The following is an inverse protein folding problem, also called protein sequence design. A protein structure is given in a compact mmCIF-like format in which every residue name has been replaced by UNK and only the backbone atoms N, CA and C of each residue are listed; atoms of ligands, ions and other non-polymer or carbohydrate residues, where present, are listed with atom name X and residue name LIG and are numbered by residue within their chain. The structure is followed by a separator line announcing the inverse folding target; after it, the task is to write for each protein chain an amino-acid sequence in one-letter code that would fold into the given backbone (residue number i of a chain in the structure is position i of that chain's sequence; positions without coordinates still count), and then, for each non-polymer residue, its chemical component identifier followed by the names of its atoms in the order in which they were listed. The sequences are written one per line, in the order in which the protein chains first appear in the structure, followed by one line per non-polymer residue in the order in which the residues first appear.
data_IF_792268681212
#
_entry.id   IF_792268681212
#
_cell.length_a   1.000
_cell.length_b   1.000
_cell.length_c   1.000
_cell.angle_alpha   90.00
_cell.angle_beta   90.00
_cell.angle_gamma   90.00
#
_symmetry.space_group_name_H-M   'P 1'
#
loop_
_entity.id
_entity.type
_entity.pdbx_description
1 polymer ?
#
# COMPACT_ATOMS: atom_id res chain seq x y z
N UNK A 1 32.04 -70.45 -38.59
CA UNK A 1 32.69 -69.56 -37.14
C UNK A 1 31.50 -68.28 -37.39
N UNK A 2 30.78 -68.53 -35.51
CA UNK A 2 29.62 -67.51 -35.52
C UNK A 2 30.42 -66.29 -34.30
N UNK A 3 30.09 -65.11 -34.97
CA UNK A 3 30.47 -63.54 -33.93
C UNK A 3 29.26 -63.78 -32.74
N UNK A 4 30.07 -63.59 -31.79
CA UNK A 4 29.29 -63.68 -30.56
C UNK A 4 28.53 -61.99 -30.80
N UNK A 5 27.48 -61.84 -30.89
CA UNK A 5 26.72 -60.62 -30.51
C UNK A 5 26.81 -60.24 -28.55
N UNK A 6 27.52 -59.27 -28.45
CA UNK A 6 27.47 -58.83 -26.88
C UNK A 6 26.55 -57.29 -26.59
N UNK A 7 25.23 -57.81 -25.88
CA UNK A 7 24.32 -57.26 -25.69
C UNK A 7 24.43 -56.60 -24.05
N UNK A 8 24.80 -55.30 -24.69
CA UNK A 8 24.88 -54.31 -22.98
C UNK A 8 24.02 -53.81 -22.82
N UNK A 9 23.25 -54.25 -21.72
CA UNK A 9 22.50 -53.87 -21.41
C UNK A 9 22.49 -52.50 -20.20
N UNK A 10 22.14 -51.50 -20.90
CA UNK A 10 22.03 -50.22 -19.89
C UNK A 10 21.30 -50.39 -19.24
N UNK A 11 21.62 -50.64 -17.54
CA UNK A 11 20.41 -49.89 -16.40
C UNK A 11 20.78 -48.40 -16.43
N UNK A 12 19.52 -48.15 -17.18
CA UNK A 12 19.10 -46.84 -16.33
C UNK A 12 18.61 -46.80 -15.55
N UNK A 13 19.21 -46.19 -14.20
CA UNK A 13 19.32 -46.03 -13.29
C UNK A 13 18.32 -44.66 -12.88
N UNK A 14 16.79 -44.61 -13.09
CA UNK A 14 16.14 -43.60 -12.68
C UNK A 14 16.56 -43.06 -11.65
N UNK A 15 16.99 -41.54 -11.45
CA UNK A 15 17.26 -40.92 -10.25
C UNK A 15 15.84 -40.59 -9.89
N UNK A 16 15.31 -40.67 -8.21
CA UNK A 16 14.48 -40.33 -8.10
C UNK A 16 13.92 -39.07 -8.07
N UNK A 17 12.58 -39.29 -9.16
CA UNK A 17 12.25 -37.44 -9.17
C UNK A 17 11.86 -37.21 -7.47
N UNK A 18 12.31 -35.98 -7.51
CA UNK A 18 11.91 -35.70 -6.34
C UNK A 18 10.66 -34.90 -6.47
N UNK A 19 9.57 -35.33 -5.57
CA UNK A 19 8.35 -34.79 -5.66
C UNK A 19 8.16 -32.92 -5.67
N UNK A 20 7.33 -32.14 -6.51
CA UNK A 20 7.62 -30.80 -6.32
C UNK A 20 6.60 -30.81 -5.54
N UNK A 21 6.83 -29.93 -4.17
CA UNK A 21 5.86 -29.58 -3.15
C UNK A 21 4.82 -29.10 -3.80
N UNK A 22 3.62 -29.73 -3.60
CA UNK A 22 2.29 -29.24 -3.92
C UNK A 22 2.01 -28.36 -3.22
N UNK A 23 0.99 -27.42 -3.53
CA UNK A 23 0.55 -26.23 -2.39
C UNK A 23 -0.39 -26.79 -1.07
N UNK A 24 -0.82 -27.85 -1.35
CA UNK A 24 -1.73 -28.67 -0.30
C UNK A 24 -0.71 -29.10 0.37
N UNK A 25 0.55 -29.32 0.06
CA UNK A 25 1.21 -30.21 1.54
C UNK A 25 2.08 -29.49 2.06
N UNK A 26 2.30 -28.39 1.39
CA UNK A 26 3.22 -27.01 2.12
C UNK A 26 2.07 -26.30 2.93
N UNK A 27 0.73 -26.35 2.75
CA UNK A 27 -0.39 -25.29 4.00
C UNK A 27 -0.57 -26.35 4.75
N UNK A 28 -0.74 -28.02 4.71
CA UNK A 28 -0.18 -28.71 5.39
C UNK A 28 0.85 -28.46 6.35
N UNK A 29 2.06 -28.40 6.21
CA UNK A 29 3.12 -28.77 6.70
C UNK A 29 3.23 -27.13 7.80
N UNK A 30 2.90 -26.06 7.07
CA UNK A 30 2.84 -24.88 8.10
C UNK A 30 2.56 -24.88 8.90
N UNK A 31 1.10 -25.18 8.76
CA UNK A 31 0.04 -25.71 9.79
C UNK A 31 0.37 -26.42 10.98
N UNK A 32 0.66 -27.59 10.69
CA UNK A 32 1.24 -28.86 11.54
C UNK A 32 2.68 -28.37 12.33
N UNK A 33 3.68 -27.49 11.28
CA UNK A 33 5.14 -27.55 11.95
C UNK A 33 5.45 -26.29 12.04
N UNK A 34 4.68 -25.69 11.45
CA UNK A 34 5.22 -23.70 11.57
C UNK A 34 6.59 -23.67 11.03
N UNK A 35 7.11 -24.95 10.01
CA UNK A 35 8.44 -25.03 9.43
C UNK A 35 8.34 -25.27 7.95
N UNK A 36 8.40 -23.80 7.31
CA UNK A 36 8.31 -24.17 5.91
C UNK A 36 9.44 -22.73 5.17
N UNK A 37 10.52 -22.84 4.75
CA UNK A 37 11.18 -22.53 3.96
C UNK A 37 10.47 -22.43 3.23
N UNK A 38 10.55 -21.51 1.57
CA UNK A 38 10.18 -21.38 0.99
C UNK A 38 9.31 -22.07 0.13
N UNK A 39 8.33 -22.23 1.20
CA UNK A 39 6.93 -22.00 0.76
C UNK A 39 5.82 -22.23 -0.39
N UNK A 40 5.54 -22.56 -1.19
CA UNK A 40 4.19 -22.23 -2.31
C UNK A 40 2.95 -22.16 -1.55
N UNK A 41 2.76 -21.14 -0.85
CA UNK A 41 1.49 -20.70 -0.37
C UNK A 41 0.64 -19.63 -0.75
N UNK A 42 1.33 -19.39 -2.44
CA UNK A 42 -0.07 -18.50 -2.85
C UNK A 42 -1.86 -18.86 -3.11
N UNK A 43 -2.49 -17.67 -3.28
CA UNK A 43 -3.45 -17.64 -2.80
C UNK A 43 -4.24 -19.00 -1.61
N UNK A 44 -3.15 -18.95 -0.91
CA UNK A 44 -3.74 -19.99 0.40
C UNK A 44 -4.00 -19.18 1.39
N UNK A 45 -5.63 -19.74 2.50
CA UNK A 45 -6.67 -19.51 3.05
C UNK A 45 -5.83 -19.81 4.23
N UNK A 46 -5.25 -18.66 5.21
CA UNK A 46 -4.66 -18.87 6.32
C UNK A 46 -5.49 -17.82 7.55
N UNK A 47 -6.58 -17.65 6.99
CA UNK A 47 -7.46 -16.85 7.88
C UNK A 47 -7.33 -17.27 9.47
N UNK A 48 -6.82 -16.28 10.73
CA UNK A 48 -7.08 -17.10 11.82
C UNK A 48 -5.77 -17.95 12.35
N UNK A 49 -5.11 -18.63 11.38
CA UNK A 49 -4.37 -19.10 11.65
C UNK A 49 -3.01 -18.83 12.65
N UNK A 50 -2.91 -19.65 13.26
CA UNK A 50 -1.67 -19.59 14.29
C UNK A 50 -0.45 -20.10 13.78
N UNK A 51 0.53 -18.89 13.44
CA UNK A 51 1.69 -18.95 12.53
C UNK A 51 2.61 -18.45 13.97
N UNK A 52 2.66 -18.57 15.03
CA UNK A 52 3.75 -17.51 15.38
C UNK A 52 5.14 -18.53 15.81
N UNK A 53 5.79 -17.82 15.67
CA UNK A 53 7.23 -18.08 15.40
C UNK A 53 7.71 -19.60 14.43
N UNK A 54 6.89 -19.10 13.21
CA UNK A 54 6.76 -20.28 12.43
C UNK A 54 8.43 -19.38 11.13
N UNK A 55 8.67 -20.19 10.75
CA UNK A 55 9.86 -20.43 9.67
C UNK A 55 8.97 -20.17 8.80
N UNK A 56 8.96 -19.15 7.70
CA UNK A 56 8.50 -19.11 6.76
C UNK A 56 9.48 -18.25 5.54
N UNK A 57 10.65 -17.67 6.26
CA UNK A 57 11.39 -17.44 4.73
C UNK A 57 11.83 -17.91 3.38
N UNK A 58 11.65 -16.62 3.08
CA UNK A 58 11.75 -16.89 1.35
C UNK A 58 10.35 -17.43 0.89
N UNK A 59 9.04 -17.89 2.01
CA UNK A 59 7.77 -18.41 1.30
C UNK A 59 7.20 -17.41 0.16
N UNK A 60 6.53 -18.04 -1.10
CA UNK A 60 5.59 -16.76 -1.76
C UNK A 60 3.70 -17.25 -1.18
N UNK A 61 3.66 -15.89 -0.52
CA UNK A 61 2.78 -16.19 0.23
C UNK A 61 1.75 -14.48 -0.85
N UNK A 62 1.82 -14.54 -2.03
CA UNK A 62 1.23 -14.01 -2.82
C UNK A 62 0.37 -14.14 -2.80
N UNK A 63 -1.09 -13.14 -2.79
CA UNK A 63 -2.79 -13.17 -2.79
C UNK A 63 -2.65 -13.86 -1.43
N UNK A 64 -2.39 -14.55 -0.76
CA UNK A 64 -2.54 -14.91 0.30
C UNK A 64 -3.48 -14.44 1.33
N UNK A 65 -4.80 -15.29 2.21
CA UNK A 65 -5.44 -14.69 3.02
C UNK A 65 -4.57 -14.95 4.59
N UNK A 66 -4.06 -13.67 5.11
CA UNK A 66 -3.68 -14.13 6.41
C UNK A 66 -4.29 -13.02 7.61
N UNK A 67 -5.70 -13.23 7.57
CA UNK A 67 -6.32 -12.03 7.97
C UNK A 67 -6.54 -12.28 9.51
N UNK A 68 -6.19 -11.70 10.57
CA UNK A 68 -6.10 -11.69 11.62
C UNK A 68 -5.26 -12.87 12.26
N UNK A 69 -4.62 -13.60 11.49
CA UNK A 69 -3.63 -14.66 11.49
C UNK A 69 -2.70 -14.29 12.74
N UNK A 70 -2.29 -15.15 13.59
CA UNK A 70 -1.00 -14.56 14.71
C UNK A 70 0.42 -15.28 14.42
N UNK A 71 0.96 -14.61 13.59
CA UNK A 71 2.58 -14.39 13.31
C UNK A 71 3.29 -13.97 14.30
N UNK A 72 3.17 -13.68 15.62
CA UNK A 72 3.95 -13.56 16.44
C UNK A 72 5.90 -14.11 16.20
N UNK A 73 6.43 -13.07 16.18
CA UNK A 73 7.80 -13.80 16.13
C UNK A 73 8.26 -14.43 15.29
N UNK A 74 7.03 -14.90 13.72
CA UNK A 74 7.61 -15.36 12.90
C UNK A 74 8.66 -14.94 11.74
N UNK A 75 9.52 -15.66 11.39
CA UNK A 75 10.36 -15.20 10.01
C UNK A 75 9.76 -15.30 8.86
N UNK A 76 10.17 -14.17 8.05
CA UNK A 76 9.03 -13.76 6.82
C UNK A 76 10.08 -13.35 5.70
N UNK A 77 11.41 -13.43 6.56
CA UNK A 77 12.38 -12.73 5.79
C UNK A 77 12.65 -13.16 4.21
N UNK A 78 12.72 -12.16 3.47
CA UNK A 78 12.62 -12.14 1.61
C UNK A 78 11.83 -13.05 1.66
N UNK A 79 10.35 -12.91 2.08
CA UNK A 79 8.71 -13.65 1.64
C UNK A 79 8.19 -12.86 0.53
N UNK A 80 7.51 -13.60 -0.62
CA UNK A 80 6.90 -12.29 -1.27
C UNK A 80 5.51 -12.53 -1.07
N UNK A 81 5.14 -11.20 -0.21
CA UNK A 81 3.79 -11.25 0.37
C UNK A 81 3.23 -9.95 -0.82
N UNK A 82 3.10 -10.02 -1.68
CA UNK A 82 2.06 -9.27 -2.57
C UNK A 82 1.20 -9.25 -2.56
N UNK A 83 0.14 -8.61 -2.65
CA UNK A 83 -1.15 -8.84 -2.66
C UNK A 83 -1.91 -9.00 -1.21
N UNK A 84 -0.97 -10.02 -0.66
CA UNK A 84 -1.68 -10.52 0.62
C UNK A 84 -2.22 -9.93 1.40
N UNK A 85 -3.29 -10.53 2.36
CA UNK A 85 -4.14 -10.13 3.26
C UNK A 85 -3.49 -10.25 4.72
N UNK A 86 -2.87 -8.97 5.48
CA UNK A 86 -2.87 -9.30 7.16
C UNK A 86 -3.14 -8.63 7.47
N UNK A 87 -4.62 -8.16 7.05
CA UNK A 87 -5.48 -7.35 7.94
C UNK A 87 -6.07 -7.70 9.40
N UNK A 88 -6.02 -7.15 10.66
CA UNK A 88 -6.16 -6.91 11.52
C UNK A 88 -4.66 -8.37 12.50
N UNK A 89 -4.15 -8.91 11.35
CA UNK A 89 -2.91 -9.94 11.86
C UNK A 89 -1.93 -9.40 13.15
N UNK A 90 -1.59 -10.24 14.21
CA UNK A 90 -0.67 -9.86 14.77
C UNK A 90 0.88 -10.06 14.49
N UNK A 91 2.19 -9.51 13.79
CA UNK A 91 3.11 -9.44 13.78
C UNK A 91 4.13 -9.36 14.47
N UNK A 92 3.73 -9.02 16.24
CA UNK A 92 4.43 -8.22 16.68
C UNK A 92 5.93 -9.02 16.92
N UNK A 93 6.90 -8.33 16.80
CA UNK A 93 8.51 -8.85 16.79
C UNK A 93 8.95 -10.08 15.80
N UNK A 94 7.72 -9.92 14.80
CA UNK A 94 8.20 -10.96 13.25
C UNK A 94 9.32 -9.91 12.42
N UNK A 95 9.96 -10.89 11.49
CA UNK A 95 11.01 -10.63 10.73
C UNK A 95 10.37 -10.41 9.45
N UNK A 96 10.54 -9.12 8.56
CA UNK A 96 10.10 -8.99 7.49
C UNK A 96 10.67 -8.34 6.41
N UNK A 97 12.29 -8.69 6.90
CA UNK A 97 13.58 -7.61 6.40
C UNK A 97 13.52 -8.36 4.69
N UNK A 98 13.84 -7.76 3.96
CA UNK A 98 13.96 -8.50 2.58
C UNK A 98 12.05 -8.80 1.79
N UNK A 99 11.39 -8.66 2.71
CA UNK A 99 10.29 -9.46 1.90
C UNK A 99 9.38 -8.43 0.98
N UNK A 100 8.95 -8.83 0.45
CA UNK A 100 7.99 -7.83 -0.53
C UNK A 100 6.64 -7.80 -0.23
N UNK A 101 6.47 -6.63 -0.08
CA UNK A 101 4.80 -6.00 0.51
C UNK A 101 4.39 -5.07 -0.15
N UNK A 102 4.49 -5.14 -1.99
CA UNK A 102 3.68 -4.35 -2.66
C UNK A 102 2.38 -5.14 -1.97
N UNK A 103 1.15 -3.97 -2.76
CA UNK A 103 -0.18 -4.22 -2.43
C UNK A 103 -1.02 -5.03 -1.33
N UNK A 104 0.33 -5.26 -0.28
CA UNK A 104 -0.41 -5.80 0.91
C UNK A 104 -1.36 -5.02 1.89
N UNK A 105 -1.96 -5.42 2.19
CA UNK A 105 -3.21 -5.41 3.32
C UNK A 105 -3.10 -5.30 4.55
N UNK A 106 -2.32 -4.46 5.51
CA UNK A 106 -1.87 -4.39 6.92
C UNK A 106 -3.11 -3.75 7.57
N UNK A 107 -3.84 -3.85 6.72
CA UNK A 107 -4.69 -2.52 7.62
C UNK A 107 -5.08 -3.23 9.34
N UNK A 108 -4.53 -2.20 10.28
CA UNK A 108 -5.02 -3.07 12.04
C UNK A 108 -4.53 -3.85 12.08
N UNK A 109 -3.27 -4.05 11.50
CA UNK A 109 -1.97 -4.98 11.83
C UNK A 109 -1.50 -4.87 13.06
N UNK A 110 -0.74 -5.29 14.13
CA UNK A 110 -0.13 -5.11 14.82
C UNK A 110 1.59 -5.31 14.64
N UNK A 111 1.99 -4.20 14.48
CA UNK A 111 3.70 -4.42 13.54
C UNK A 111 4.43 -4.05 15.15
N UNK A 112 4.33 -4.37 16.16
CA UNK A 112 4.98 -3.88 17.27
C UNK A 112 6.35 -4.48 17.33
N UNK A 113 7.32 -4.10 17.00
CA UNK A 113 8.83 -4.67 17.67
C UNK A 113 9.06 -5.55 16.04
N UNK A 114 8.09 -5.49 15.20
CA UNK A 114 8.54 -6.18 13.75
C UNK A 114 9.79 -5.44 13.13
N UNK A 115 10.16 -6.21 12.62
CA UNK A 115 11.83 -5.62 11.70
C UNK A 115 11.39 -5.66 10.30
N UNK A 116 11.53 -4.17 9.62
CA UNK A 116 11.34 -3.88 8.23
C UNK A 116 12.32 -2.91 7.56
N UNK A 117 12.60 -3.47 6.11
CA UNK A 117 13.28 -2.42 6.19
C UNK A 117 13.00 -1.12 5.53
N UNK A 118 13.82 0.03 5.56
CA UNK A 118 13.64 1.28 5.28
C UNK A 118 12.79 1.17 3.90
N UNK A 119 11.43 1.93 3.85
CA UNK A 119 10.37 1.89 2.61
C UNK A 119 9.70 0.94 2.16
N UNK A 120 9.45 -0.38 3.20
CA UNK A 120 9.18 -1.71 2.99
C UNK A 120 7.30 -1.09 2.69
N UNK A 121 7.21 0.11 3.51
CA UNK A 121 5.51 0.30 3.78
C UNK A 121 5.14 1.16 2.35
N UNK A 122 6.33 1.64 1.72
CA UNK A 122 5.69 2.92 0.53
C UNK A 122 4.51 2.07 -0.13
N UNK A 123 4.49 0.66 -0.14
CA UNK A 123 3.45 0.55 -1.39
C UNK A 123 2.39 -0.26 -0.84
N UNK A 124 2.26 -0.35 0.47
CA UNK A 124 1.50 -1.48 1.21
C UNK A 124 0.54 -0.48 1.88
N UNK A 125 -1.16 -0.74 2.59
CA UNK A 125 -1.81 -0.50 2.84
C UNK A 125 -2.04 -0.89 4.78
N UNK A 126 -1.76 0.16 5.17
CA UNK A 126 -1.10 0.43 6.76
C UNK A 126 -1.82 0.78 7.61
N UNK A 127 -3.28 1.88 7.10
CA UNK A 127 -3.78 2.21 7.98
C UNK A 127 -4.35 1.83 8.94
N UNK A 128 -4.22 2.38 10.40
CA UNK A 128 -4.99 2.12 11.56
C UNK A 128 -4.02 0.65 12.02
N UNK A 129 -2.39 0.21 11.45
CA UNK A 129 -1.59 -0.37 12.08
C UNK A 129 -1.36 0.40 13.44
N UNK A 130 -0.31 -0.64 14.05
CA UNK A 130 0.22 -0.21 15.20
C UNK A 130 1.41 -0.55 15.20
N UNK A 131 2.16 0.01 16.06
CA UNK A 131 3.73 -0.36 16.76
C UNK A 131 4.98 -0.08 15.16
N UNK A 132 4.43 0.74 14.27
CA UNK A 132 5.36 0.86 12.76
C UNK A 132 6.28 2.08 13.75
N UNK A 133 7.56 1.78 13.26
CA UNK A 133 8.62 2.11 13.52
C UNK A 133 8.59 4.18 12.90
N UNK A 134 8.57 5.08 13.69
CA UNK A 134 8.44 5.91 13.09
C UNK A 134 9.47 6.16 11.65
N UNK A 135 10.77 5.79 12.31
CA UNK A 135 11.84 6.25 10.79
C UNK A 135 11.57 5.03 9.18
N UNK A 136 10.35 4.38 9.91
CA UNK A 136 9.62 3.42 8.60
C UNK A 136 9.09 4.23 7.71
N UNK A 137 8.41 5.28 8.42
CA UNK A 137 7.40 6.59 7.86
C UNK A 137 7.96 7.21 6.64
N UNK A 138 8.39 6.73 5.42
CA UNK A 138 8.71 8.10 4.85
C UNK A 138 7.86 8.86 4.00
N UNK A 139 8.27 9.28 2.96
CA UNK A 139 7.08 10.99 2.14
C UNK A 139 6.14 10.38 1.91
N UNK A 140 6.18 9.36 0.96
CA UNK A 140 5.69 8.46 -0.42
C UNK A 140 5.03 7.26 0.68
N UNK A 141 5.25 6.57 1.94
CA UNK A 141 4.16 5.70 2.19
C UNK A 141 3.07 6.82 3.16
N UNK A 142 3.50 7.65 4.02
CA UNK A 142 1.85 8.75 4.56
C UNK A 142 1.57 9.49 3.65
N UNK A 143 1.74 9.69 2.00
CA UNK A 143 1.36 10.25 0.93
C UNK A 143 -0.23 9.40 0.60
N UNK A 144 0.31 7.53 0.71
CA UNK A 144 -0.62 6.83 0.21
C UNK A 144 -1.11 6.61 1.32
N UNK A 145 -1.15 6.52 2.31
CA UNK A 145 -2.06 6.09 3.41
C UNK A 145 -3.06 7.69 3.21
N UNK A 146 -2.72 8.82 2.95
CA UNK A 146 -3.13 9.88 2.66
C UNK A 146 -4.34 9.59 1.76
N UNK A 147 -3.73 9.53 0.56
CA UNK A 147 -4.95 8.89 -0.36
C UNK A 147 -5.72 7.68 -0.28
N UNK A 148 -5.41 6.99 0.35
CA UNK A 148 -6.52 5.39 0.93
C UNK A 148 -7.62 5.96 1.31
N UNK A 149 -6.83 6.62 2.64
CA UNK A 149 -8.14 7.80 3.39
C UNK A 149 -9.02 8.74 2.70
N UNK A 150 -8.53 9.46 1.59
CA UNK A 150 -9.43 9.99 1.11
C UNK A 150 -10.47 9.59 0.36
N UNK A 151 -9.88 8.64 -0.65
CA UNK A 151 -10.74 7.69 -1.49
C UNK A 151 -11.78 6.58 -0.60
N UNK A 152 -11.75 6.58 0.58
CA UNK A 152 -12.48 6.13 1.54
C UNK A 152 -13.38 7.33 2.15
N UNK A 153 -12.95 8.30 1.91
CA UNK A 153 -14.09 9.66 2.54
C UNK A 153 -13.44 9.89 3.99
N UNK A 154 -12.61 9.35 4.20
CA UNK A 154 -12.03 9.77 5.80
C UNK A 154 -11.15 10.96 5.78
N UNK A 155 -11.72 12.38 5.46
CA UNK A 155 -10.49 13.39 4.95
C UNK A 155 -10.34 13.99 6.53
N UNK A 156 -10.77 13.75 7.63
CA UNK A 156 -9.97 14.39 8.81
C UNK A 156 -8.45 13.44 8.58
N UNK A 157 -8.94 12.16 8.67
CA UNK A 157 -7.41 10.75 8.90
C UNK A 157 -6.54 11.39 7.12
N UNK A 158 -6.94 11.71 6.07
CA UNK A 158 -6.15 12.02 5.29
C UNK A 158 -4.94 13.66 5.08
N UNK A 159 -6.08 14.45 5.95
CA UNK A 159 -5.84 16.05 6.18
C UNK A 159 -4.21 15.62 6.98
N UNK A 160 -4.59 14.76 7.97
CA UNK A 160 -3.58 14.31 9.05
C UNK A 160 -2.50 13.55 8.74
N UNK A 161 -2.38 12.83 7.57
CA UNK A 161 -1.70 11.55 6.78
C UNK A 161 -0.53 12.46 6.03
N UNK A 162 -1.72 13.39 5.23
CA UNK A 162 -0.77 14.53 4.44
C UNK A 162 0.06 15.56 4.77
N UNK A 163 -0.37 16.02 6.23
CA UNK A 163 0.64 16.59 6.96
C UNK A 163 1.60 16.04 7.17
N UNK A 164 1.44 14.73 7.49
CA UNK A 164 2.42 14.04 8.37
C UNK A 164 4.01 14.25 7.35
N UNK A 165 3.36 13.57 5.75
CA UNK A 165 4.37 13.55 4.28
C UNK A 165 4.42 15.34 4.25
N UNK A 166 3.88 15.98 4.38
CA UNK A 166 4.67 17.50 4.56
C UNK A 166 5.23 17.31 4.85
N UNK A 167 5.65 17.33 6.46
CA UNK A 167 6.71 17.65 7.27
C UNK A 167 8.02 16.62 6.85
N UNK A 168 7.84 15.25 6.59
CA UNK A 168 8.75 14.60 5.64
C UNK A 168 9.59 15.48 4.66
N UNK A 169 8.75 15.87 3.58
CA UNK A 169 9.29 16.56 2.62
C UNK A 169 8.24 17.51 2.35
N UNK A 170 8.40 18.84 2.55
CA UNK A 170 7.58 20.19 2.28
C UNK A 170 8.18 20.66 0.86
N UNK A 171 8.70 20.17 -0.22
CA UNK A 171 8.87 20.28 -1.63
C UNK A 171 8.07 19.23 -2.44
N UNK A 172 7.63 18.05 -2.18
CA UNK A 172 6.71 17.54 -2.49
C UNK A 172 4.69 18.45 -2.72
N UNK A 173 4.99 19.39 -4.21
CA UNK A 173 3.97 19.95 -4.12
C UNK A 173 2.34 18.95 -4.20
N UNK A 174 2.42 17.96 -4.45
CA UNK A 174 1.34 16.73 -4.56
C UNK A 174 0.61 17.14 -3.43
N UNK A 175 1.49 16.77 -1.98
CA UNK A 175 1.02 16.78 -1.03
C UNK A 175 0.11 17.74 -0.38
N UNK A 176 0.72 18.84 -0.75
CA UNK A 176 0.01 20.31 -0.35
C UNK A 176 -1.62 20.42 -1.37
N UNK A 177 -1.52 19.80 -2.28
CA UNK A 177 -2.64 20.01 -3.25
C UNK A 177 -3.86 18.68 -2.23
N UNK A 178 -3.08 17.44 -2.49
CA UNK A 178 -3.82 16.74 -1.62
C UNK A 178 -4.59 17.03 -0.42
N UNK A 179 -3.48 17.60 0.53
CA UNK A 179 -3.98 18.35 1.90
C UNK A 179 -5.14 19.45 1.73
N UNK A 180 -5.00 19.87 0.57
CA UNK A 180 -5.58 21.39 0.20
C UNK A 180 -6.58 20.69 -0.13
N UNK A 181 -7.18 19.63 -1.17
CA UNK A 181 -8.11 18.64 -1.43
C UNK A 181 -9.06 18.52 -0.30
N UNK A 182 -8.52 17.56 0.70
CA UNK A 182 -9.07 17.03 1.84
C UNK A 182 -9.62 18.22 3.00
N UNK A 183 -9.56 19.37 3.15
CA UNK A 183 -9.59 20.40 3.76
C UNK A 183 -10.49 21.01 3.07
N UNK A 184 -11.25 21.22 1.92
CA UNK A 184 -12.08 21.78 1.01
C UNK A 184 -13.35 20.76 1.40
N UNK A 185 -13.44 19.29 1.08
CA UNK A 185 -14.22 18.66 1.72
C UNK A 185 -14.62 18.67 3.00
N UNK A 186 -13.88 19.24 4.03
CA UNK A 186 -13.88 19.27 5.14
C UNK A 186 -14.71 20.88 5.75
N UNK A 187 -14.92 21.52 4.08
CA UNK A 187 -15.45 23.17 4.56
C UNK A 187 -14.62 23.64 4.80
N UNK A 188 -13.27 23.47 5.44
CA UNK A 188 -12.06 24.65 5.52
C UNK A 188 -11.15 25.33 4.31
N UNK A 189 -12.29 25.96 3.65
CA UNK A 189 -11.97 27.13 2.77
C UNK A 189 -10.57 27.46 2.60
N UNK A 190 -10.17 28.40 3.39
CA UNK A 190 -9.23 29.13 4.05
C UNK A 190 -8.16 28.50 3.93
N UNK A 191 -7.98 27.09 4.67
CA UNK A 191 -6.99 26.50 4.84
C UNK A 191 -6.62 25.62 3.31
N UNK A 192 -7.67 25.14 2.97
CA UNK A 192 -7.48 24.61 1.25
C UNK A 192 -7.00 25.71 0.55
N UNK A 193 -7.18 26.83 0.44
CA UNK A 193 -7.16 28.02 -0.44
C UNK A 193 -5.15 28.43 -0.02
N UNK A 194 -4.93 28.17 1.11
CA UNK A 194 -3.10 28.56 0.91
C UNK A 194 -2.29 26.90 0.95
N UNK A 195 -2.75 25.93 1.19
CA UNK A 195 -2.23 24.72 0.68
C UNK A 195 -2.59 24.98 -0.95
N UNK A 196 -3.20 25.05 -1.95
CA UNK A 196 -3.32 25.05 -3.04
C UNK A 196 -2.48 26.19 -3.42
N UNK A 197 -2.34 27.28 -3.21
CA UNK A 197 -1.29 28.74 -3.86
C UNK A 197 0.01 28.39 -3.18
N UNK A 198 0.70 27.34 -2.33
CA UNK A 198 1.69 27.19 -1.79
C UNK A 198 2.16 25.77 -2.95
N UNK A 199 1.29 25.11 -3.22
CA UNK A 199 1.56 24.28 -4.14
C UNK A 199 1.72 24.66 -5.62
N UNK A 200 0.96 26.22 -5.95
CA UNK A 200 1.46 26.90 -7.04
C UNK A 200 2.79 26.85 -6.75
N UNK A 201 2.73 27.61 -6.20
CA UNK A 201 4.45 28.22 -5.59
C UNK A 201 5.63 26.77 -6.09
N UNK A 202 5.18 25.93 -5.28
CA UNK A 202 6.11 25.12 -5.51
C UNK A 202 6.47 25.00 -6.95
N UNK A 203 5.00 24.53 -7.81
CA UNK A 203 5.32 24.15 -9.10
C UNK A 203 6.19 24.99 -10.30
N UNK A 204 5.79 26.23 -9.83
CA UNK A 204 6.63 27.38 -10.02
C UNK A 204 8.27 27.16 -10.50
N UNK A 205 8.45 27.24 -8.95
CA UNK A 205 9.97 26.44 -8.35
C UNK A 205 10.51 25.67 -9.36
N UNK A 206 9.61 24.40 -9.71
CA UNK A 206 9.79 23.27 -9.96
C UNK A 206 9.95 23.57 -11.70
N UNK A 207 9.53 24.57 -12.48
CA UNK A 207 9.26 24.96 -13.76
C UNK A 207 8.26 23.89 -14.46
N UNK A 208 7.12 24.26 -13.86
CA UNK A 208 5.75 24.05 -14.41
C UNK A 208 4.85 25.05 -13.70
N UNK A 209 5.09 26.31 -14.85
CA UNK A 209 4.01 27.30 -15.06
C UNK A 209 2.62 27.15 -14.88
N UNK A 210 2.42 25.96 -15.67
CA UNK A 210 1.10 25.85 -16.34
C UNK A 210 0.11 25.19 -14.54
N UNK A 211 0.58 24.47 -14.09
CA UNK A 211 0.26 24.04 -12.68
C UNK A 211 0.30 25.07 -11.70
N UNK A 212 0.92 25.63 -11.94
CA UNK A 212 1.17 26.62 -10.97
C UNK A 212 0.16 27.72 -11.13
N UNK A 213 -0.04 28.08 -12.02
CA UNK A 213 -1.48 29.18 -12.62
C UNK A 213 -2.85 28.46 -12.63
N UNK A 214 -2.66 27.80 -12.94
CA UNK A 214 -4.12 26.52 -12.72
C UNK A 214 -4.39 26.18 -10.83
N UNK A 215 -3.15 26.28 -10.43
CA UNK A 215 -3.29 25.79 -8.84
C UNK A 215 -3.92 27.61 -7.38
N UNK A 216 -3.28 28.61 -8.36
CA UNK A 216 -3.10 30.15 -7.47
C UNK A 216 -4.82 30.69 -8.43
N UNK A 217 -5.24 30.09 -9.20
CA UNK A 217 -6.64 30.11 -9.92
C UNK A 217 -7.22 29.45 -8.77
N UNK A 218 -7.33 28.15 -8.54
CA UNK A 218 -7.88 27.31 -7.41
C UNK A 218 -7.97 27.65 -5.71
N UNK A 219 -6.75 28.29 -5.37
CA UNK A 219 -6.91 28.89 -4.59
C UNK A 219 -8.16 30.06 -3.93
N UNK A 220 -7.88 30.96 -5.62
CA UNK A 220 -9.02 32.00 -5.37
C UNK A 220 -10.47 31.02 -4.98
N UNK A 221 -10.37 30.70 -6.00
CA UNK A 221 -12.18 29.71 -6.25
C UNK A 221 -12.49 28.99 -5.35
N UNK A 222 -11.85 28.74 -4.46
CA UNK A 222 -12.25 27.77 -3.62
C UNK A 222 -13.06 28.33 -2.34
N UNK A 223 -12.58 29.61 -2.14
CA UNK A 223 -13.68 30.40 -1.34
C UNK A 223 -14.89 30.99 -2.13
N UNK A 224 -15.25 30.89 -3.51
CA UNK A 224 -16.42 31.31 -4.02
C UNK A 224 -17.81 29.99 -3.27
N UNK A 225 -18.54 30.85 -2.53
CA UNK A 225 -19.88 30.01 -2.88
C UNK A 225 -20.38 29.23 -3.86
N UNK A 226 -20.44 28.17 -3.56
CA UNK A 226 -20.90 27.06 -4.84
C UNK A 226 -22.23 27.49 -5.34
N UNK A 227 -22.16 27.89 -6.80
CA UNK A 227 -23.07 28.41 -7.52
C UNK A 227 -24.07 27.24 -7.77
N UNK A 228 -25.97 27.76 -7.27
CA UNK A 228 -26.69 27.03 -7.15
C UNK A 228 -27.37 26.09 -8.27
N UNK A 229 -26.77 25.85 -9.44
CA UNK A 229 -26.79 25.20 -10.92
C UNK A 229 -26.21 23.69 -10.65
N UNK A 230 -25.94 23.16 -9.68
CA UNK A 230 -25.55 21.75 -9.81
C UNK A 230 -26.30 21.11 -9.73
N UNK A 231 -26.89 20.07 -11.12
CA UNK A 231 -27.92 19.09 -11.21
C UNK A 231 -27.86 18.22 -9.75
N UNK A 232 -29.25 18.06 -9.32
CA UNK A 232 -29.26 17.05 -7.80
C UNK A 232 -29.07 15.78 -8.02
N UNK A 233 -28.14 15.42 -7.64
CA UNK A 233 -27.43 13.92 -7.64
C UNK A 233 -27.97 13.54 -6.30
N UNK A 234 -28.72 12.28 -6.05
CA UNK A 234 -29.02 11.56 -4.75
C UNK A 234 -28.04 11.08 -4.22
N UNK A 235 -27.30 11.74 -3.62
CA UNK A 235 -26.03 11.09 -2.49
C UNK A 235 -25.38 12.40 -1.97
N UNK A 236 -25.16 12.12 -0.39
CA UNK A 236 -24.25 12.80 0.17
C UNK A 236 -22.64 13.24 0.05
N UNK A 237 -22.17 12.65 -0.87
CA UNK A 237 -20.77 12.76 -1.35
C UNK A 237 -20.59 13.53 -2.67
N UNK A 238 -22.01 13.73 -3.70
CA UNK A 238 -22.09 14.08 -5.07
C UNK A 238 -22.21 15.40 -4.93
N UNK A 239 -22.89 16.28 -4.13
CA UNK A 239 -22.55 17.45 -4.18
C UNK A 239 -21.64 18.46 -3.44
N UNK A 240 -20.90 17.85 -2.34
CA UNK A 240 -20.11 18.82 -2.19
C UNK A 240 -18.23 18.89 -3.80
N UNK A 241 -18.65 17.15 -4.67
CA UNK A 241 -17.70 17.09 -5.54
C UNK A 241 -18.51 17.83 -6.72
N UNK A 242 -19.67 18.43 -6.84
CA UNK A 242 -20.42 18.91 -8.18
C UNK A 242 -19.92 19.83 -7.73
N UNK A 243 -19.80 20.97 -6.69
CA UNK A 243 -19.63 22.30 -6.45
C UNK A 243 -17.86 22.79 -6.82
N UNK A 244 -17.16 21.73 -6.30
CA UNK A 244 -15.95 22.00 -6.88
C UNK A 244 -15.46 21.66 -8.02
N UNK A 245 -16.44 20.58 -8.57
CA UNK A 245 -15.81 19.86 -10.37
C UNK A 245 -15.97 21.31 -11.00
N UNK A 246 -17.35 22.30 -11.02
CA UNK A 246 -16.93 22.98 -12.48
C UNK A 246 -15.38 23.98 -11.62
N UNK A 247 -14.53 23.76 -11.14
CA UNK A 247 -13.94 25.15 -10.67
C UNK A 247 -12.60 23.62 -10.66
N UNK A 248 -12.66 22.33 -10.55
CA UNK A 248 -12.47 21.35 -10.62
C UNK A 248 -12.01 20.74 -11.84
N UNK A 249 -12.42 20.99 -12.92
CA UNK A 249 -12.56 20.89 -14.29
C UNK A 249 -10.77 21.13 -15.12
N UNK A 250 -10.69 22.06 -14.12
CA UNK A 250 -9.46 22.74 -14.97
C UNK A 250 -8.13 21.88 -13.72
N UNK A 251 -8.72 21.78 -12.78
CA UNK A 251 -7.75 21.05 -11.63
C UNK A 251 -7.68 19.24 -11.71
N UNK A 252 -8.57 19.16 -12.52
CA UNK A 252 -9.12 17.48 -12.20
C UNK A 252 -7.40 16.64 -12.90
N UNK A 253 -6.67 17.28 -13.56
CA UNK A 253 -5.29 15.93 -13.92
C UNK A 253 -4.45 16.78 -12.71
N UNK A 254 -4.20 17.45 -11.96
CA UNK A 254 -3.50 17.58 -10.76
C UNK A 254 -3.90 17.24 -9.96
N UNK A 255 -5.47 17.03 -9.39
CA UNK A 255 -6.03 16.19 -8.27
C UNK A 255 -5.72 15.12 -8.60
N UNK A 256 -6.48 14.53 -9.66
CA UNK A 256 -6.59 13.26 -9.86
C UNK A 256 -4.31 12.69 -9.73
N UNK A 257 -3.79 13.18 -10.16
CA UNK A 257 -2.27 12.64 -10.10
C UNK A 257 -2.19 12.88 -8.51
N UNK A 258 -2.61 13.90 -7.63
CA UNK A 258 -2.50 14.52 -5.95
C UNK A 258 -3.33 12.95 -5.65
N UNK A 259 -4.02 12.28 -5.71
CA UNK A 259 -4.70 11.37 -5.28
C UNK A 259 -4.44 9.97 -6.08
N UNK A 260 -2.98 9.92 -6.62
CA UNK A 260 -2.66 8.66 -6.95
C UNK A 260 -1.66 8.42 -5.73
N UNK A 261 -1.45 7.24 -5.79
CA UNK A 261 -0.14 6.88 -5.29
C UNK A 261 1.04 7.04 -5.57
N UNK A 262 1.91 7.50 -4.68
CA UNK A 262 3.15 7.47 -5.14
C UNK A 262 4.10 6.43 -5.54
N UNK A 263 4.56 5.92 -6.71
CA UNK A 263 5.57 5.43 -6.84
C UNK A 263 7.32 5.68 -6.13
N UNK A 264 7.77 5.32 -5.59
CA UNK A 264 9.11 4.90 -5.10
C UNK A 264 9.88 5.62 -5.75
#
# INVERSE_FOLDING_TARGET
MPLRGCLLSILLLGAPVAAQPTASGDLIQVLQQRHCPDCQLADADLVHADLRDAQLAGARLQRANLGEARLDGADLSGSDLSFTSLRGASLRGADLRGSRLYGTDLRHADLSGAHLDAGALDQSHWQGARGIDPGLRSHASLHNAGVDAARSGRWVEAERLFNAAILENPQQALSWVARGLSRGEQGKHDLAGRDLAHAGWLFEQQGDPIKADQLKQASIRVHEPASAEAPAGNGLGSAVLGSMLSTVQALAPIALKALMPMMP
#
